data_IF_399786465122
#
_entry.id   IF_399786465122
#
_cell.length_a   1.000
_cell.length_b   1.000
_cell.length_c   1.000
_cell.angle_alpha   90.00
_cell.angle_beta   90.00
_cell.angle_gamma   90.00
#
_symmetry.space_group_name_H-M   'P 1'
#
loop_
_entity.id
_entity.type
_entity.pdbx_description
1 polymer ?
#
# COMPACT_ATOMS: atom_id res chain seq x y z
N UNK A 1 -9.10 6.11 -15.19
CA UNK A 1 -8.50 5.28 -13.85
C UNK A 1 -7.63 4.38 -14.67
N UNK A 2 -6.06 4.35 -14.18
CA UNK A 2 -5.50 3.25 -14.73
C UNK A 2 -4.93 2.43 -13.64
N UNK A 3 -4.24 1.15 -13.99
CA UNK A 3 -3.86 -0.07 -13.20
C UNK A 3 -2.53 -0.28 -13.46
N UNK A 4 -1.42 -0.41 -12.39
CA UNK A 4 -0.24 -0.61 -12.87
C UNK A 4 0.20 -2.05 -11.68
N UNK A 5 0.75 -2.69 -12.40
CA UNK A 5 1.26 -3.88 -12.01
C UNK A 5 2.79 -4.04 -11.94
N UNK A 6 3.50 -4.61 -10.54
CA UNK A 6 4.96 -4.62 -10.65
C UNK A 6 5.43 -5.88 -11.02
N UNK A 7 6.13 -5.96 -11.98
CA UNK A 7 6.59 -7.49 -12.61
C UNK A 7 6.98 -8.18 -11.68
N UNK A 8 7.33 -9.50 -11.76
CA UNK A 8 7.56 -10.60 -11.11
C UNK A 8 9.41 -10.00 -10.62
N UNK A 9 10.02 -10.43 -9.27
CA UNK A 9 11.22 -9.78 -8.99
C UNK A 9 11.90 -8.57 -9.04
N UNK A 10 10.40 -7.57 -9.18
CA UNK A 10 10.98 -5.81 -9.50
C UNK A 10 10.41 -5.22 -8.61
N UNK A 11 11.23 -4.47 -8.39
CA UNK A 11 10.70 -3.34 -7.70
C UNK A 11 9.82 -1.98 -8.43
N UNK A 12 9.03 -1.48 -7.86
CA UNK A 12 8.38 -0.42 -8.34
C UNK A 12 8.65 0.81 -7.14
N UNK A 13 8.89 1.97 -8.16
CA UNK A 13 8.47 3.74 -7.10
C UNK A 13 8.20 4.59 -8.43
N UNK A 14 7.77 5.19 -7.85
CA UNK A 14 7.24 6.78 -8.36
C UNK A 14 7.59 8.04 -7.53
N UNK A 15 8.29 8.50 -8.93
CA UNK A 15 8.67 9.52 -8.59
C UNK A 15 7.96 11.16 -9.87
N UNK A 16 7.80 12.09 -8.48
CA UNK A 16 6.81 12.88 -8.95
C UNK A 16 5.69 12.18 -10.60
N UNK A 17 5.09 12.12 -11.45
CA UNK A 17 4.07 11.34 -11.92
C UNK A 17 4.30 10.37 -13.00
N UNK A 18 5.75 9.87 -12.54
CA UNK A 18 6.27 9.13 -13.39
C UNK A 18 6.62 7.47 -12.78
N UNK A 19 6.00 6.57 -12.84
CA UNK A 19 6.24 5.50 -12.48
C UNK A 19 7.83 4.48 -13.12
N UNK A 20 8.56 4.09 -11.87
CA UNK A 20 10.09 3.17 -12.31
C UNK A 20 10.24 2.11 -11.99
N UNK A 21 10.74 1.07 -12.62
CA UNK A 21 10.71 -0.30 -12.53
C UNK A 21 12.39 -0.67 -12.11
N UNK A 22 12.81 -1.29 -11.19
CA UNK A 22 14.16 -1.17 -10.59
C UNK A 22 14.21 -3.20 -10.90
N UNK A 23 15.57 -3.71 -11.04
CA UNK A 23 15.99 -4.73 -10.65
C UNK A 23 15.61 -4.85 -8.93
N UNK A 24 15.24 -6.00 -8.21
CA UNK A 24 15.32 -6.19 -6.86
C UNK A 24 16.43 -5.50 -5.91
N UNK A 25 16.45 -4.60 -4.72
CA UNK A 25 17.55 -4.09 -3.99
C UNK A 25 18.13 -5.08 -3.52
N UNK A 26 17.37 -6.56 -3.37
CA UNK A 26 18.50 -7.50 -2.46
C UNK A 26 18.23 -8.64 -3.32
N UNK A 27 19.76 -8.99 -4.04
CA UNK A 27 19.89 -9.72 -5.27
C UNK A 27 19.42 -11.47 -5.12
N UNK A 28 19.46 -11.71 -3.59
CA UNK A 28 19.63 -12.98 -2.69
C UNK A 28 18.55 -13.25 -2.19
N UNK A 29 17.75 -12.19 -2.04
CA UNK A 29 16.73 -11.93 -0.93
C UNK A 29 15.17 -11.95 -1.97
N UNK A 30 14.18 -12.03 -1.01
CA UNK A 30 12.68 -11.21 -1.62
C UNK A 30 13.21 -10.27 -1.52
N UNK A 31 12.30 -9.44 -2.79
CA UNK A 31 11.54 -8.06 -3.20
C UNK A 31 10.92 -7.35 -2.57
N UNK A 32 11.22 -6.36 -2.15
CA UNK A 32 10.62 -5.06 -1.14
C UNK A 32 10.03 -4.53 -2.02
N UNK A 33 9.05 -4.42 -2.93
CA UNK A 33 8.35 -4.12 -3.57
C UNK A 33 7.19 -3.45 -3.00
N UNK A 34 6.28 -4.05 -2.16
CA UNK A 34 5.41 -3.12 -1.00
C UNK A 34 6.07 -2.15 -0.09
N UNK A 35 7.05 -2.08 0.46
CA UNK A 35 7.68 -1.25 1.15
C UNK A 35 8.37 -0.57 0.36
N UNK A 36 9.15 -0.40 -1.00
CA UNK A 36 9.52 0.49 -1.45
C UNK A 36 8.81 1.75 -2.12
N UNK A 37 7.66 0.82 -3.20
CA UNK A 37 6.70 1.41 -3.66
C UNK A 37 5.52 2.14 -2.50
N UNK A 38 5.63 1.74 -1.43
CA UNK A 38 4.37 2.73 -0.67
C UNK A 38 5.50 4.15 -0.19
N UNK A 39 6.88 4.05 0.13
CA UNK A 39 7.65 4.71 0.50
C UNK A 39 7.63 5.74 -0.41
N UNK A 40 7.70 5.73 -1.54
CA UNK A 40 8.14 6.54 -2.89
C UNK A 40 6.54 7.26 -3.18
N UNK A 41 5.24 6.26 -2.81
CA UNK A 41 3.87 6.98 -3.21
C UNK A 41 3.88 8.21 -1.92
N UNK A 42 4.20 7.79 -0.59
CA UNK A 42 4.15 8.64 0.53
C UNK A 42 4.76 9.69 0.35
N UNK A 43 6.15 10.01 -0.66
CA UNK A 43 6.83 11.11 -0.81
C UNK A 43 6.41 12.09 -2.01
N UNK A 44 5.52 11.14 -2.96
CA UNK A 44 5.31 11.65 -4.21
C UNK A 44 3.67 12.26 -4.26
N UNK A 45 2.93 11.47 -3.34
CA UNK A 45 1.55 12.31 -3.27
C UNK A 45 0.98 12.32 -2.06
N UNK A 46 1.83 11.62 -1.04
CA UNK A 46 1.14 12.24 0.53
C UNK A 46 -0.05 12.38 0.76
N UNK A 47 -1.21 12.53 1.33
CA UNK A 47 -2.15 12.16 2.03
C UNK A 47 -3.23 11.64 0.68
N UNK A 48 -2.90 11.40 -0.31
CA UNK A 48 -3.70 10.78 -1.38
C UNK A 48 -3.50 9.53 -1.67
N UNK A 49 -2.78 9.09 -0.61
CA UNK A 49 -1.92 7.65 -0.85
C UNK A 49 -3.22 7.16 0.16
N UNK A 50 -3.72 5.73 -0.46
CA UNK A 50 -4.44 4.65 -0.02
C UNK A 50 -3.77 3.83 0.13
N UNK A 51 -3.05 2.78 1.36
CA UNK A 51 -2.33 1.53 1.03
C UNK A 51 -3.42 0.53 1.29
N UNK A 52 -3.14 -0.62 0.78
CA UNK A 52 -3.70 -1.66 1.26
C UNK A 52 -3.59 -3.16 1.09
N UNK A 53 -3.36 -3.53 2.60
CA UNK A 53 -2.59 -5.22 2.88
C UNK A 53 -3.42 -6.48 2.57
N UNK A 54 -2.81 -7.16 1.68
CA UNK A 54 -3.82 -8.20 1.74
C UNK A 54 -3.45 -8.93 2.01
N UNK A 55 -4.20 -10.95 1.69
CA UNK A 55 -3.58 -11.92 2.20
C UNK A 55 -1.89 -12.06 1.33
N UNK A 56 -1.18 -12.51 1.90
CA UNK A 56 0.43 -12.29 1.74
C UNK A 56 1.21 -13.21 2.53
N UNK A 57 2.68 -13.80 2.75
CA UNK A 57 3.34 -14.37 3.49
C UNK A 57 4.55 -12.87 3.65
N UNK A 58 4.78 -12.72 5.16
CA UNK A 58 6.04 -11.55 5.04
C UNK A 58 5.64 -10.41 5.98
N UNK A 59 6.59 -9.60 5.82
CA UNK A 59 6.40 -8.49 6.27
C UNK A 59 6.79 -7.59 5.35
N UNK A 60 6.51 -7.39 4.61
CA UNK A 60 7.02 -6.49 3.18
C UNK A 60 5.53 -5.50 3.15
N UNK A 61 5.70 -3.97 3.51
CA UNK A 61 5.07 -3.13 3.22
C UNK A 61 4.71 -3.02 4.53
N UNK A 62 5.14 -3.50 5.84
CA UNK A 62 4.96 -2.98 7.24
C UNK A 62 5.99 -1.86 7.74
N UNK A 63 6.98 -1.90 6.93
CA UNK A 63 8.21 -0.62 7.29
C UNK A 63 8.08 0.65 6.97
N UNK A 64 6.79 0.90 5.86
CA UNK A 64 6.60 1.86 5.20
C UNK A 64 5.27 2.31 5.71
N UNK A 65 4.50 1.78 6.78
CA UNK A 65 3.18 2.20 6.98
C UNK A 65 3.63 3.18 7.75
N UNK A 66 4.31 3.81 8.73
CA UNK A 66 4.63 5.14 9.17
C UNK A 66 5.38 6.39 8.13
N UNK A 67 5.45 5.89 7.29
CA UNK A 67 5.58 7.12 6.19
C UNK A 67 4.66 7.64 5.60
N UNK A 68 3.59 6.67 4.94
CA UNK A 68 2.27 6.94 4.65
C UNK A 68 1.35 7.29 6.04
N UNK A 69 1.65 7.00 7.22
CA UNK A 69 0.82 7.49 8.17
C UNK A 69 1.10 9.38 8.28
N UNK A 70 2.51 9.30 8.20
CA UNK A 70 3.43 10.78 8.41
C UNK A 70 2.73 11.69 7.42
N UNK A 71 2.48 11.15 6.00
CA UNK A 71 2.16 12.03 5.21
C UNK A 71 0.79 12.30 5.21
N UNK A 72 -0.07 11.43 5.86
CA UNK A 72 -1.95 11.31 6.04
C UNK A 72 -2.28 10.35 5.00
N UNK A 73 -1.54 9.67 4.40
CA UNK A 73 -2.23 8.45 3.68
C UNK A 73 -3.47 7.69 4.70
N UNK A 74 -4.48 6.64 4.15
CA UNK A 74 -4.63 5.87 4.69
C UNK A 74 -4.60 4.18 4.34
N UNK A 75 -4.37 3.38 5.85
CA UNK A 75 -4.09 2.06 5.96
C UNK A 75 -5.41 1.02 6.07
N UNK A 76 -5.65 0.42 5.30
CA UNK A 76 -6.56 -0.40 5.33
C UNK A 76 -5.80 -1.93 5.29
N UNK A 77 -6.13 -2.81 6.23
CA UNK A 77 -6.16 -4.13 6.22
C UNK A 77 -6.66 -5.26 6.05
N UNK A 78 -6.60 -6.41 5.38
CA UNK A 78 -7.90 -7.51 5.21
C UNK A 78 -7.99 -8.28 6.31
N UNK A 79 -9.20 -8.56 6.92
CA UNK A 79 -9.49 -9.25 7.93
C UNK A 79 -9.73 -10.77 7.17
N UNK A 80 -9.37 -11.71 8.07
CA UNK A 80 -9.51 -13.31 7.56
C UNK A 80 -9.21 -13.50 6.30
N UNK A 81 -7.78 -12.87 6.53
CA UNK A 81 -7.35 -13.32 5.21
C UNK A 81 -6.45 -15.04 4.87
N UNK A 82 -6.55 -15.72 4.24
CA UNK A 82 -6.09 -17.21 3.73
C UNK A 82 -4.27 -17.06 4.59
N UNK A 83 -3.25 -16.67 3.89
CA UNK A 83 -2.15 -15.78 4.35
C UNK A 83 -2.28 -15.23 5.47
N UNK A 84 -2.31 -14.91 6.24
CA UNK A 84 -2.70 -13.85 7.09
C UNK A 84 -1.17 -13.36 8.23
N UNK A 85 0.04 -13.40 7.70
CA UNK A 85 0.71 -12.89 8.32
C UNK A 85 1.33 -11.40 7.65
N UNK A 86 1.32 -11.19 6.46
CA UNK A 86 1.38 -9.75 6.44
C UNK A 86 0.09 -9.08 6.54
N UNK A 87 -0.45 -9.17 6.50
CA UNK A 87 -1.78 -8.45 7.31
C UNK A 87 -1.58 -8.27 9.21
N UNK A 88 -1.02 -9.40 9.57
CA UNK A 88 -0.53 -9.18 11.37
C UNK A 88 0.35 -8.25 11.36
N UNK A 89 1.63 -8.68 10.94
CA UNK A 89 2.31 -7.52 11.00
C UNK A 89 2.10 -6.00 10.56
N UNK A 90 1.22 -5.78 9.69
CA UNK A 90 0.78 -4.23 9.42
C UNK A 90 -0.17 -4.19 10.88
N UNK A 91 -0.86 -4.99 11.16
CA UNK A 91 -1.61 -4.57 12.59
C UNK A 91 -0.86 -4.47 13.66
N UNK A 92 0.11 -4.94 13.71
CA UNK A 92 1.10 -5.41 14.90
C UNK A 92 1.80 -3.54 14.67
N UNK A 93 1.80 -2.73 13.78
CA UNK A 93 2.62 -1.93 13.97
C UNK A 93 1.79 -0.58 14.57
N UNK A 94 0.29 -0.53 14.71
CA UNK A 94 -0.71 0.18 15.22
C UNK A 94 -0.99 1.33 14.35
N UNK A 95 -0.34 1.33 12.82
CA UNK A 95 -0.72 2.12 12.15
C UNK A 95 -2.27 2.30 11.38
N UNK A 96 -2.73 1.19 11.39
CA UNK A 96 -4.10 0.75 10.31
C UNK A 96 -4.95 1.21 10.98
N UNK A 97 -5.75 2.00 9.43
CA UNK A 97 -6.86 2.64 10.01
C UNK A 97 -8.34 1.86 10.24
N UNK A 98 -8.36 0.69 9.20
CA UNK A 98 -9.59 0.10 9.23
C UNK A 98 -8.78 -1.77 9.01
N UNK A 99 -9.71 -2.41 9.46
CA UNK A 99 -9.59 -3.83 9.50
C UNK A 99 -10.98 -4.63 8.78
N UNK A 100 -10.68 -4.42 7.24
CA UNK A 100 -11.97 -4.90 6.91
C UNK A 100 -11.82 -6.29 5.42
N UNK A 101 -13.26 -6.83 5.99
CA UNK A 101 -13.48 -8.06 4.82
C UNK A 101 -13.17 -6.96 3.16
N UNK A 102 -12.38 -8.00 2.53
CA UNK A 102 -12.69 -7.55 0.95
C UNK A 102 -13.44 -6.68 0.22
N UNK A 103 -14.73 -7.29 0.56
CA UNK A 103 -16.12 -6.20 -0.29
C UNK A 103 -16.21 -5.39 0.70
N UNK A 104 -15.63 -4.89 1.68
CA UNK A 104 -15.74 -3.72 3.11
C UNK A 104 -14.45 -3.03 2.03
N UNK A 105 -13.61 -3.57 2.26
CA UNK A 105 -12.11 -2.82 1.42
C UNK A 105 -12.61 -1.89 0.55
N UNK A 106 -13.75 -2.98 -1.04
CA UNK A 106 -13.92 -2.54 -1.74
C UNK A 106 -14.89 -0.94 -1.45
N UNK A 107 -15.80 -1.46 -0.67
CA UNK A 107 -16.62 0.22 -0.81
C UNK A 107 -16.26 0.90 0.45
N UNK A 108 -15.36 0.95 0.98
CA UNK A 108 -14.28 1.84 1.71
C UNK A 108 -13.59 2.88 0.39
N UNK A 109 -13.03 2.31 -0.94
CA UNK A 109 -12.47 2.50 -1.21
C UNK A 109 -12.92 3.52 -2.51
N UNK A 110 -14.28 2.98 -2.62
CA UNK A 110 -15.41 3.72 -3.39
C UNK A 110 -15.91 5.04 -2.42
N UNK A 111 -15.85 4.98 -1.22
CA UNK A 111 -15.73 6.19 -0.74
C UNK A 111 -15.26 7.09 -0.77
N UNK A 112 -14.20 6.73 -0.38
CA UNK A 112 -12.52 7.54 -0.51
C UNK A 112 -12.82 8.59 -1.66
N UNK A 113 -12.73 7.47 -2.82
CA UNK A 113 -12.63 8.23 -4.38
C UNK A 113 -14.19 9.37 -4.69
N UNK A 114 -15.44 9.18 -3.98
CA UNK A 114 -16.45 9.94 -3.84
C UNK A 114 -16.04 11.30 -3.28
N UNK A 115 -15.71 10.75 -2.21
CA UNK A 115 -14.74 12.34 -1.44
C UNK A 115 -13.97 13.27 -2.35
N UNK A 116 -12.90 12.12 -2.76
CA UNK A 116 -11.93 13.39 -3.58
C UNK A 116 -12.53 14.05 -5.07
N UNK A 117 -13.89 13.10 -5.24
CA UNK A 117 -14.39 14.06 -6.51
C UNK A 117 -15.30 14.97 -5.94
N UNK A 118 -15.57 15.05 -5.00
CA UNK A 118 -16.84 16.15 -4.27
C UNK A 118 -15.56 17.36 -4.04
N UNK A 119 -14.37 17.22 -3.67
CA UNK A 119 -13.15 18.30 -3.18
C UNK A 119 -12.68 19.04 -4.46
N UNK A 120 -12.69 18.23 -5.79
CA UNK A 120 -12.17 18.45 -6.90
C UNK A 120 -13.51 19.60 -7.79
N UNK A 121 -14.25 19.65 -7.21
CA UNK A 121 -15.20 20.83 -7.81
C UNK A 121 -15.01 22.09 -7.70
#
# INVERSE_FOLDING_TARGET
MAVFLCPPNKELSLTGSTFHVHPKSTPLGWPRSITLLLKSLAAAVGNRVIAVILSGMGADGSAALMAVKASGGRILVQSGAPYGSMPRYAIETGLVDRILTPSQIAADLVNCCKLIDRQTV
#
